data_IF_968485026112
#
_entry.id   IF_968485026112
#
_cell.length_a   1.000
_cell.length_b   1.000
_cell.length_c   1.000
_cell.angle_alpha   90.00
_cell.angle_beta   90.00
_cell.angle_gamma   90.00
#
_symmetry.space_group_name_H-M   'P 1'
#
loop_
_entity.id
_entity.type
_entity.pdbx_description
1 polymer ?
#
# COMPACT_ATOMS: atom_id res chain seq x y z
N UNK A 1 -3.88 11.16 -1.86
CA UNK A 1 -3.80 9.88 -1.30
C UNK A 1 -3.67 8.71 -2.19
N UNK A 2 -2.79 7.95 -2.58
CA UNK A 2 -3.48 6.78 -3.99
C UNK A 2 -4.04 5.66 -3.26
N UNK A 3 -4.38 5.34 -4.06
CA UNK A 3 -4.79 3.76 -3.86
C UNK A 3 -4.32 2.58 -3.14
N UNK A 4 -3.49 2.93 -3.68
CA UNK A 4 -1.46 1.77 -2.84
C UNK A 4 -1.88 2.19 -1.23
N UNK A 5 -1.82 3.78 -0.98
CA UNK A 5 -1.35 3.94 0.68
C UNK A 5 -2.60 3.85 1.15
N UNK A 6 -3.89 3.91 0.50
CA UNK A 6 -5.42 3.32 1.57
C UNK A 6 -5.40 1.42 2.08
N UNK A 7 -4.84 0.80 0.57
CA UNK A 7 -4.71 -0.38 1.07
C UNK A 7 -3.79 -0.65 2.02
N UNK A 8 -2.76 -0.38 1.97
CA UNK A 8 -1.45 -0.58 3.01
C UNK A 8 -1.82 0.14 4.35
N UNK A 9 -2.33 0.85 4.55
CA UNK A 9 -3.46 1.73 5.89
C UNK A 9 -4.34 0.63 6.33
N UNK A 10 -5.31 -0.08 5.33
CA UNK A 10 -6.09 -1.15 5.57
C UNK A 10 -5.44 -2.25 6.22
N UNK A 11 -3.87 -2.93 5.82
CA UNK A 11 -3.16 -3.96 6.03
C UNK A 11 -2.94 -3.42 7.48
N UNK A 12 -2.49 -2.70 7.56
CA UNK A 12 -1.93 -1.77 9.12
C UNK A 12 -3.10 -2.40 9.90
N UNK A 13 -4.20 -2.10 9.92
CA UNK A 13 -5.24 -2.19 10.75
C UNK A 13 -5.76 -3.20 10.72
N UNK A 14 -5.71 -4.37 9.75
CA UNK A 14 -5.92 -5.55 9.46
C UNK A 14 -5.37 -6.35 10.55
N UNK A 15 -3.80 -6.14 10.52
CA UNK A 15 -2.66 -6.38 11.41
C UNK A 15 -2.87 -6.17 12.98
N UNK A 16 -4.04 -5.19 13.67
CA UNK A 16 -3.82 -4.74 14.30
C UNK A 16 -2.77 -3.71 14.96
N UNK A 17 -1.99 -3.28 13.74
CA UNK A 17 -0.93 -1.93 13.93
C UNK A 17 -1.55 -0.56 13.85
N UNK A 18 -1.49 0.68 14.96
CA UNK A 18 -1.61 1.56 14.32
C UNK A 18 -0.92 2.58 13.40
N UNK A 19 -2.05 2.99 12.74
CA UNK A 19 -1.22 3.71 11.41
C UNK A 19 0.01 4.74 11.54
N UNK A 20 0.18 5.18 13.34
CA UNK A 20 0.93 6.06 13.66
C UNK A 20 2.44 5.21 14.06
N UNK A 21 1.95 3.90 14.05
CA UNK A 21 3.24 2.94 15.05
C UNK A 21 4.46 3.24 13.52
N UNK A 22 5.67 3.60 14.14
CA UNK A 22 6.71 4.04 13.08
C UNK A 22 7.68 2.94 13.16
N UNK A 23 8.25 2.19 12.05
CA UNK A 23 8.91 0.56 12.05
C UNK A 23 10.27 1.83 11.14
N UNK A 24 11.24 1.49 12.31
CA UNK A 24 12.81 2.04 11.29
C UNK A 24 12.64 3.69 11.11
N UNK A 25 11.78 4.38 11.94
CA UNK A 25 12.15 5.86 11.10
C UNK A 25 10.93 5.87 10.03
N UNK A 26 10.43 5.33 9.76
CA UNK A 26 9.00 5.32 8.12
C UNK A 26 7.89 5.25 9.21
N UNK A 27 6.66 5.50 8.80
CA UNK A 27 5.41 4.62 8.87
C UNK A 27 5.53 3.35 8.52
N UNK A 28 4.65 2.59 9.24
CA UNK A 28 4.57 1.18 9.84
C UNK A 28 3.73 0.32 8.19
N UNK A 29 3.22 1.78 7.22
CA UNK A 29 2.31 1.22 6.47
C UNK A 29 3.33 1.09 5.09
N UNK A 30 4.35 1.62 5.35
CA UNK A 30 5.08 1.50 4.45
C UNK A 30 5.35 -0.04 3.56
N UNK A 31 5.60 -0.51 5.07
CA UNK A 31 6.42 -2.08 4.97
C UNK A 31 5.18 -2.93 4.24
N UNK A 32 3.97 -2.72 3.98
CA UNK A 32 2.78 -3.54 3.37
C UNK A 32 2.54 -2.99 2.37
N UNK A 33 3.31 -2.07 1.56
CA UNK A 33 3.35 -2.19 0.34
C UNK A 33 3.59 -2.76 -0.65
N UNK A 34 5.24 -3.69 -1.11
CA UNK A 34 4.83 -5.18 -1.54
C UNK A 34 4.29 -5.77 -1.62
N UNK A 35 3.41 -5.83 -0.26
CA UNK A 35 1.94 -7.10 -0.49
C UNK A 35 0.72 -6.41 -1.27
N UNK A 36 0.70 -5.02 -1.23
CA UNK A 36 -0.44 -4.37 -1.82
C UNK A 36 -0.23 -4.23 -2.90
N UNK A 37 1.16 -4.24 -3.92
CA UNK A 37 1.22 -4.40 -4.98
C UNK A 37 1.20 -5.66 -5.91
N UNK A 38 1.51 -6.62 -5.03
CA UNK A 38 1.20 -8.20 -5.28
C UNK A 38 -0.28 -8.30 -5.88
N UNK A 39 -0.83 -7.84 -4.79
CA UNK A 39 -3.15 -8.22 -5.10
C UNK A 39 -3.39 -7.19 -5.86
N UNK A 40 -2.32 -5.61 -5.96
CA UNK A 40 -2.70 -4.84 -7.09
C UNK A 40 -2.38 -5.12 -8.46
N UNK A 41 -1.77 -6.21 -8.55
CA UNK A 41 -1.01 -6.16 -10.06
C UNK A 41 -1.96 -7.48 -10.67
N UNK A 42 -2.64 -8.28 -9.45
CA UNK A 42 -3.05 -9.39 -10.17
C UNK A 42 -5.21 -8.81 -10.12
N UNK A 43 -5.23 -7.91 -9.33
CA UNK A 43 -6.95 -7.30 -9.16
C UNK A 43 -7.32 -6.66 -10.00
N UNK A 44 -5.80 -5.77 -10.70
CA UNK A 44 -6.25 -4.68 -11.80
C UNK A 44 -6.25 -5.11 -13.49
N UNK A 45 -6.70 -4.35 -14.15
CA UNK A 45 -6.30 -4.70 -15.97
C UNK A 45 -4.56 -4.03 -16.11
N UNK A 46 -3.75 -4.73 -16.48
CA UNK A 46 -2.51 -3.98 -16.84
C UNK A 46 -2.42 -2.22 -16.99
N UNK A 47 -3.07 -1.91 -17.63
CA UNK A 47 -3.41 -0.34 -18.02
C UNK A 47 -3.72 0.40 -16.47
N UNK A 48 -4.83 -0.15 -15.93
CA UNK A 48 -4.99 0.42 -14.60
C UNK A 48 -3.69 0.36 -13.37
N UNK A 49 -3.32 -0.79 -13.31
CA UNK A 49 -1.97 -0.98 -12.53
C UNK A 49 -1.14 0.27 -12.84
N UNK A 50 -0.38 0.56 -14.51
CA UNK A 50 0.22 1.25 -14.54
C UNK A 50 0.13 2.69 -14.41
N UNK A 51 -1.02 2.79 -14.46
CA UNK A 51 -2.31 4.31 -13.80
C UNK A 51 -1.70 4.76 -12.09
N UNK A 52 -1.84 3.39 -11.56
CA UNK A 52 -1.17 3.29 -10.37
C UNK A 52 -0.13 3.77 -9.50
N UNK A 53 1.15 3.09 -10.54
CA UNK A 53 2.33 2.92 -10.18
C UNK A 53 3.01 4.39 -10.71
N UNK A 54 2.02 5.00 -11.84
CA UNK A 54 2.38 6.70 -12.02
C UNK A 54 1.79 7.38 -11.23
N UNK A 55 1.14 7.26 -10.30
CA UNK A 55 0.50 8.06 -9.41
C UNK A 55 1.48 8.03 -7.93
N UNK A 56 2.32 7.14 -7.70
CA UNK A 56 3.40 7.07 -6.65
C UNK A 56 4.60 8.01 -6.70
N UNK A 57 5.05 8.50 -7.98
CA UNK A 57 6.02 8.99 -8.08
C UNK A 57 6.71 10.57 -7.57
#
# INVERSE_FOLDING_TARGET
>A
MSYRERAARALCRFNNVPEHTQFEGRPMWESFLPEVDAVLEVALEPEEWERIKSEGK
#
